data_IF_323650183048
#
_entry.id   IF_323650183048
#
_cell.length_a   1.000
_cell.length_b   1.000
_cell.length_c   1.000
_cell.angle_alpha   90.00
_cell.angle_beta   90.00
_cell.angle_gamma   90.00
#
_symmetry.space_group_name_H-M   'P 1'
#
loop_
_entity.id
_entity.type
_entity.pdbx_description
1 polymer ?
#
# COMPACT_ATOMS: atom_id res chain seq x y z
N UNK A 1 -11.54 -8.40 12.33
CA UNK A 1 -10.96 -7.46 12.26
C UNK A 1 -9.90 -7.15 12.82
N UNK A 2 -8.28 -6.88 12.22
CA UNK A 2 -7.40 -6.26 13.21
C UNK A 2 -7.54 -5.33 13.91
N UNK A 3 -7.89 -4.31 12.93
CA UNK A 3 -7.75 -2.66 13.66
C UNK A 3 -6.81 -2.12 13.06
N UNK A 4 -5.96 -2.53 12.53
CA UNK A 4 -4.85 -1.72 11.52
C UNK A 4 -5.42 -0.91 10.73
N UNK A 5 -4.60 0.14 11.08
CA UNK A 5 -4.36 1.81 10.77
C UNK A 5 -3.41 1.99 10.24
N UNK A 6 -2.54 1.85 8.98
CA UNK A 6 -1.41 1.88 9.01
C UNK A 6 -0.53 0.13 8.58
N UNK A 7 -1.06 0.09 7.29
CA UNK A 7 -0.38 -1.40 6.17
C UNK A 7 0.76 -1.01 5.53
N UNK A 8 1.25 -2.44 5.36
CA UNK A 8 2.72 -2.51 4.65
C UNK A 8 2.32 -3.66 3.70
N UNK A 9 2.44 -3.40 2.04
CA UNK A 9 2.37 -4.68 1.78
C UNK A 9 3.94 -4.90 0.46
N UNK A 10 4.20 -5.65 0.38
CA UNK A 10 5.15 -5.70 -0.63
C UNK A 10 4.84 -6.81 -1.67
N UNK A 11 4.81 -6.14 -2.98
CA UNK A 11 4.30 -6.95 -3.90
C UNK A 11 2.80 -6.37 -4.30
N UNK A 12 2.24 -5.39 -5.14
CA UNK A 12 1.18 -5.32 -5.48
C UNK A 12 0.64 -5.74 -6.64
N UNK A 13 1.04 -6.46 -7.69
CA UNK A 13 0.70 -6.59 -8.86
C UNK A 13 -0.31 -5.90 -9.13
N UNK A 14 -1.54 -6.66 -9.28
CA UNK A 14 -2.76 -5.89 -10.07
C UNK A 14 -2.99 -5.22 -8.93
N UNK A 15 -3.27 -5.25 -7.42
CA UNK A 15 -3.55 -4.54 -6.70
C UNK A 15 -5.06 -5.02 -5.73
N UNK A 16 -4.96 -6.35 -6.48
CA UNK A 16 -6.48 -7.09 -5.15
C UNK A 16 -6.27 -7.18 -3.83
N UNK A 17 -4.82 -7.46 -3.46
CA UNK A 17 -4.69 -7.45 -1.68
C UNK A 17 -4.64 -5.93 -1.51
N UNK A 18 -3.93 -5.26 -1.91
CA UNK A 18 -4.25 -3.65 -1.35
C UNK A 18 -5.85 -2.52 -1.61
N UNK A 19 -5.99 -3.69 -2.34
CA UNK A 19 -8.07 -2.70 -2.52
C UNK A 19 -8.93 -3.23 -1.39
N UNK A 20 -8.55 -4.97 -1.13
CA UNK A 20 -9.12 -5.57 0.09
C UNK A 20 -8.47 -5.08 1.48
N UNK A 21 -7.20 -4.66 1.28
CA UNK A 21 -6.71 -4.06 3.10
C UNK A 21 -7.77 -2.72 3.11
N UNK A 22 -7.85 -1.80 1.88
CA UNK A 22 -8.08 -0.33 1.98
C UNK A 22 -9.76 0.03 2.26
N UNK A 23 -10.68 -1.23 1.69
CA UNK A 23 -11.72 -1.58 2.63
C UNK A 23 -12.20 -1.99 3.83
N UNK A 24 -10.77 -2.32 4.16
CA UNK A 24 -10.82 -2.80 5.65
C UNK A 24 -10.22 -2.04 6.42
N UNK A 25 -9.85 -1.14 6.30
CA UNK A 25 -9.12 0.06 7.05
C UNK A 25 -10.26 0.99 7.98
N UNK A 26 -9.98 1.80 9.16
CA UNK A 26 -10.84 2.64 9.81
C UNK A 26 -10.38 3.73 8.61
N UNK A 27 -11.27 4.52 9.04
CA UNK A 27 -11.69 6.29 8.32
C UNK A 27 -10.24 7.13 8.96
N UNK A 28 -8.97 7.29 7.52
CA UNK A 28 -8.07 7.65 7.56
C UNK A 28 -7.01 6.84 7.96
N UNK A 29 -7.24 5.74 7.53
CA UNK A 29 -6.33 4.04 8.22
C UNK A 29 -5.26 4.54 6.27
N UNK A 30 -4.11 3.98 6.57
CA UNK A 30 -3.62 3.85 4.90
C UNK A 30 -2.39 2.53 4.69
N UNK A 31 -3.14 2.12 3.44
CA UNK A 31 -1.50 0.87 2.91
C UNK A 31 -0.74 1.43 2.08
N UNK A 32 0.32 1.79 2.51
CA UNK A 32 1.60 1.87 1.97
C UNK A 32 1.97 0.57 1.12
N UNK A 33 1.71 0.39 -0.68
CA UNK A 33 2.54 -0.96 -0.88
C UNK A 33 3.32 -0.71 -2.05
N UNK A 34 4.60 -1.22 -2.65
CA UNK A 34 5.21 -1.38 -3.28
C UNK A 34 6.16 -2.64 -4.15
N UNK A 35 6.28 -2.11 -5.23
CA UNK A 35 6.67 -3.31 -6.41
C UNK A 35 7.68 -2.66 -7.61
N UNK A 36 7.92 -3.47 -8.45
CA UNK A 36 8.94 -2.97 -9.18
C UNK A 36 8.28 -2.88 -10.43
N UNK A 37 7.20 -3.15 -10.48
CA UNK A 37 6.44 -3.30 -11.90
C UNK A 37 5.30 -2.34 -12.05
N UNK A 38 6.06 -1.05 -12.96
CA UNK A 38 5.11 0.09 -13.63
C UNK A 38 3.95 -0.66 -14.03
N UNK A 39 4.37 -1.43 -15.26
CA UNK A 39 2.90 -2.17 -16.02
C UNK A 39 2.20 -2.81 -15.10
N UNK A 40 2.02 -3.55 -14.17
CA UNK A 40 1.21 -4.06 -13.07
C UNK A 40 0.51 -3.25 -12.19
N UNK A 41 1.63 -2.05 -11.60
CA UNK A 41 0.84 -1.03 -11.04
C UNK A 41 -0.22 -0.46 -11.39
N UNK A 42 0.23 0.29 -12.70
CA UNK A 42 -0.73 1.07 -13.72
C UNK A 42 -2.03 0.32 -13.73
N UNK A 43 -2.09 -1.04 -13.62
CA UNK A 43 -3.78 -2.22 -13.64
C UNK A 43 -4.26 -1.70 -12.26
N UNK A 44 -3.20 -1.56 -11.33
CA UNK A 44 -3.88 -1.35 -9.96
C UNK A 44 -4.27 -0.19 -9.52
N UNK A 45 -3.94 0.80 -9.76
CA UNK A 45 -4.21 2.36 -9.75
C UNK A 45 -5.47 2.58 -10.45
N UNK A 46 -6.23 2.11 -11.42
CA UNK A 46 -7.37 2.08 -12.30
C UNK A 46 -8.42 1.42 -11.29
N UNK A 47 -7.98 0.17 -11.08
CA UNK A 47 -8.52 -0.34 -9.97
C UNK A 47 -9.18 0.28 -8.41
N UNK A 48 -8.11 0.26 -8.12
CA UNK A 48 -8.65 1.26 -6.81
C UNK A 48 -9.37 2.73 -6.67
N UNK A 49 -9.01 3.12 -8.04
CA UNK A 49 -9.82 4.71 -8.24
C UNK A 49 -11.37 4.17 -8.35
N UNK A 50 -11.63 3.05 -9.11
CA UNK A 50 -12.95 2.36 -10.08
C UNK A 50 -13.28 1.98 -8.68
N UNK A 51 -13.18 1.70 -7.24
CA UNK A 51 -13.19 1.13 -5.94
C UNK A 51 -13.66 2.22 -4.76
N UNK A 52 -13.43 3.55 -5.32
CA UNK A 52 -12.83 4.78 -4.15
C UNK A 52 -12.11 4.48 -3.20
N UNK A 53 -10.82 3.96 -3.11
CA UNK A 53 -10.01 3.75 -2.17
C UNK A 53 -9.08 4.21 -2.30
N UNK A 54 -8.96 4.77 -3.57
CA UNK A 54 -7.07 5.46 -4.15
C UNK A 54 -7.02 6.19 -3.10
N UNK A 55 -7.44 6.96 -2.58
CA UNK A 55 -7.02 8.18 -1.44
C UNK A 55 -6.45 8.02 -0.28
N UNK A 56 -6.59 6.72 0.05
CA UNK A 56 -5.85 5.66 0.88
C UNK A 56 -4.53 4.82 0.50
N UNK A 57 -4.36 4.58 -0.57
CA UNK A 57 -3.16 3.41 -0.92
C UNK A 57 -1.83 4.75 -1.21
N UNK A 58 -0.75 4.89 -0.81
CA UNK A 58 0.43 5.48 -0.94
C UNK A 58 1.08 4.51 -2.03
N UNK A 59 1.37 4.52 -3.26
CA UNK A 59 2.06 3.31 -3.74
C UNK A 59 3.70 3.85 -4.37
N UNK A 60 4.44 2.78 -4.26
CA UNK A 60 5.79 3.19 -4.34
C UNK A 60 6.31 2.97 -4.98
N UNK A 61 6.89 2.75 -6.71
CA UNK A 61 7.05 2.17 -7.28
C UNK A 61 9.01 1.88 -7.29
N UNK A 62 9.33 0.80 -6.76
CA UNK A 62 10.99 0.48 -6.96
C UNK A 62 11.08 -0.62 -6.49
N UNK A 63 12.40 -1.17 -6.00
CA UNK A 63 13.06 -2.18 -5.24
C UNK A 63 12.26 -2.00 -3.70
N UNK A 64 11.86 -3.52 -3.52
CA UNK A 64 11.34 -3.28 -1.54
C UNK A 64 12.43 -3.15 -0.62
N UNK A 65 13.94 -3.81 -0.99
CA UNK A 65 14.10 -2.95 -0.19
C UNK A 65 14.71 -1.89 -0.18
N UNK A 66 14.84 -1.08 -1.36
CA UNK A 66 15.36 0.16 -1.18
C UNK A 66 14.12 1.04 -0.41
N UNK A 67 12.91 0.86 -0.84
CA UNK A 67 11.62 1.46 -0.46
C UNK A 67 11.50 1.16 0.93
N UNK A 68 11.64 0.11 1.66
CA UNK A 68 11.76 -0.57 3.27
C UNK A 68 12.62 0.89 3.66
N UNK A 69 14.16 1.00 3.24
CA UNK A 69 14.71 1.37 3.56
C UNK A 69 14.10 3.21 3.89
N UNK A 70 14.01 3.47 3.09
CA UNK A 70 12.98 4.85 3.04
C UNK A 70 12.08 4.99 3.86
N UNK A 71 11.25 4.29 3.75
CA UNK A 71 10.16 4.11 4.70
C UNK A 71 10.56 3.96 6.41
N UNK A 72 11.42 3.12 6.55
CA UNK A 72 11.93 2.86 8.23
C UNK A 72 12.93 4.48 8.33
N UNK A 73 13.65 5.09 7.33
CA UNK A 73 14.35 6.21 7.88
C UNK A 73 13.44 7.63 8.06
N UNK A 74 11.94 7.34 7.32
CA UNK A 74 11.10 8.66 7.53
C UNK A 74 10.00 8.24 8.56
N UNK A 75 9.64 6.94 9.15
CA UNK A 75 8.42 6.89 9.63
C UNK A 75 9.26 5.89 10.86
N UNK A 76 10.38 5.32 11.04
CA UNK A 76 11.09 4.34 12.21
C UNK A 76 10.41 3.07 12.18
N UNK A 77 10.97 2.07 12.55
CA UNK A 77 10.55 0.08 12.28
C UNK A 77 9.34 0.03 12.67
N UNK A 78 8.47 0.55 13.86
CA UNK A 78 7.53 0.30 14.28
C UNK A 78 6.13 1.15 13.74
N UNK A 79 6.55 1.70 12.67
CA UNK A 79 5.61 2.28 12.34
C UNK A 79 4.45 1.93 11.44
N UNK A 80 3.89 0.76 11.47
CA UNK A 80 3.15 -0.06 10.65
C UNK A 80 2.44 -1.45 12.10
N UNK A 81 1.44 -1.31 11.57
CA UNK A 81 0.29 -2.28 12.46
C UNK A 81 0.32 -4.07 11.79
N UNK A 82 0.71 -4.24 10.22
CA UNK A 82 0.23 -4.96 9.42
C UNK A 82 1.41 -4.79 8.06
#
# INVERSE_FOLDING_TARGET
MTGAYRVLEVGTFTGYSSLCMARALPPGGTVVTCDISERWTAVAARYWERAGVADRIDQRLGDAADTLDQLKSQSGGDSFDL
#
